data_IF_236953171228
#
_entry.id   IF_236953171228
#
_cell.length_a   1.000
_cell.length_b   1.000
_cell.length_c   1.000
_cell.angle_alpha   90.00
_cell.angle_beta   90.00
_cell.angle_gamma   90.00
#
_symmetry.space_group_name_H-M   'P 1'
#
loop_
_entity.id
_entity.type
_entity.pdbx_description
1 polymer ?
#
# COMPACT_ATOMS: atom_id res chain seq x y z
N UNK A 1 -4.48 -27.38 -9.03
CA UNK A 1 -3.39 -27.00 -10.65
C UNK A 1 -2.24 -26.18 -9.45
N UNK A 2 -1.18 -27.16 -9.45
CA UNK A 2 -0.34 -25.95 -9.40
C UNK A 2 0.13 -25.61 -10.98
N UNK A 3 0.24 -24.85 -11.04
CA UNK A 3 0.34 -24.06 -12.72
C UNK A 3 2.00 -24.44 -13.08
N UNK A 4 2.28 -24.96 -14.25
CA UNK A 4 3.21 -24.97 -14.52
C UNK A 4 4.23 -23.54 -14.79
N UNK A 5 4.47 -23.33 -13.63
CA UNK A 5 5.12 -21.60 -13.38
C UNK A 5 6.30 -22.16 -12.79
N UNK A 6 7.54 -21.68 -13.96
CA UNK A 6 8.85 -22.04 -13.56
C UNK A 6 8.95 -20.92 -12.56
N UNK A 7 9.73 -21.01 -11.76
CA UNK A 7 10.58 -19.77 -10.21
C UNK A 7 10.80 -18.41 -11.26
N UNK A 8 10.83 -17.90 -10.78
CA UNK A 8 11.12 -15.97 -11.45
C UNK A 8 12.77 -16.72 -10.82
N UNK A 9 13.64 -16.50 -11.79
CA UNK A 9 15.32 -15.69 -11.64
C UNK A 9 15.14 -15.03 -10.88
N UNK A 10 16.33 -14.94 -9.82
CA UNK A 10 16.92 -13.78 -9.13
C UNK A 10 17.18 -12.22 -9.49
N UNK A 11 17.42 -11.75 -11.19
CA UNK A 11 17.31 -10.63 -11.88
C UNK A 11 15.63 -10.23 -11.98
N UNK A 12 14.95 -11.01 -12.33
CA UNK A 12 13.50 -10.76 -12.67
C UNK A 12 12.52 -10.44 -11.06
N UNK A 13 13.40 -11.13 -9.95
CA UNK A 13 12.64 -10.90 -8.79
C UNK A 13 13.28 -9.04 -8.51
N UNK A 14 14.75 -9.11 -8.89
CA UNK A 14 15.02 -7.33 -8.46
C UNK A 14 14.47 -6.47 -9.60
N UNK A 15 14.07 -6.81 -10.62
CA UNK A 15 13.30 -6.22 -11.14
C UNK A 15 11.83 -6.07 -10.91
N UNK A 16 10.98 -6.97 -10.28
CA UNK A 16 10.10 -6.71 -9.93
C UNK A 16 9.92 -5.88 -8.71
N UNK A 17 10.94 -6.13 -7.78
CA UNK A 17 11.00 -5.32 -6.77
C UNK A 17 11.13 -3.76 -6.63
N UNK A 18 12.08 -3.40 -7.55
CA UNK A 18 11.97 -2.38 -7.97
C UNK A 18 10.78 -1.26 -8.84
N UNK A 19 9.93 -1.71 -9.45
CA UNK A 19 8.90 -1.75 -9.96
C UNK A 19 7.75 -1.38 -9.13
N UNK A 20 7.58 -2.38 -8.08
CA UNK A 20 7.04 -2.12 -6.85
C UNK A 20 6.78 -0.85 -5.87
N UNK A 21 8.41 -0.71 -5.58
CA UNK A 21 8.53 0.46 -4.96
C UNK A 21 8.49 1.87 -5.98
N UNK A 22 8.49 1.93 -7.16
CA UNK A 22 8.00 2.79 -7.84
C UNK A 22 6.36 2.68 -7.34
N UNK A 23 5.96 1.96 -7.96
CA UNK A 23 4.36 2.43 -7.85
C UNK A 23 4.04 2.74 -6.50
N UNK A 24 4.84 1.92 -5.51
CA UNK A 24 4.36 2.43 -4.40
C UNK A 24 4.62 4.02 -3.59
N UNK A 25 5.75 4.59 -4.74
CA UNK A 25 5.98 5.86 -4.38
C UNK A 25 4.66 6.86 -5.33
N UNK A 26 4.26 6.23 -6.58
CA UNK A 26 2.87 7.16 -7.26
C UNK A 26 1.44 6.70 -5.88
N UNK A 27 1.61 5.44 -5.38
CA UNK A 27 0.40 5.71 -4.81
C UNK A 27 0.34 6.14 -3.49
N UNK A 28 1.28 6.65 -2.99
CA UNK A 28 1.07 7.23 -1.87
C UNK A 28 1.46 8.94 -2.25
N UNK A 29 1.50 9.43 -3.45
CA UNK A 29 1.46 10.48 -4.17
C UNK A 29 -0.32 10.75 -4.68
N UNK A 30 -0.74 10.07 -4.96
CA UNK A 30 -1.96 9.53 -5.46
C UNK A 30 -2.98 10.17 -4.14
N UNK A 31 -2.65 9.40 -3.13
CA UNK A 31 -3.48 8.94 -1.84
C UNK A 31 -3.29 10.71 -1.08
N UNK A 32 -2.36 10.99 -1.42
CA UNK A 32 -2.33 12.52 -0.46
C UNK A 32 -2.51 13.58 -1.44
N UNK A 33 -2.81 13.34 -2.92
CA UNK A 33 -3.70 14.34 -3.69
C UNK A 33 -5.11 14.22 -3.54
N UNK A 34 -5.75 12.92 -2.92
CA UNK A 34 -6.82 12.63 -3.36
C UNK A 34 -7.82 12.38 -1.82
N UNK A 35 -6.62 12.42 -0.51
CA UNK A 35 -7.46 12.63 0.86
C UNK A 35 -6.33 13.80 1.42
N UNK A 36 -5.84 13.87 1.03
CA UNK A 36 -4.80 15.45 1.62
C UNK A 36 -3.55 14.82 2.91
N UNK A 37 -2.86 15.69 3.00
CA UNK A 37 -1.64 14.73 3.66
C UNK A 37 -0.52 15.07 3.42
N UNK A 38 0.70 14.56 4.02
CA UNK A 38 2.03 13.80 3.23
C UNK A 38 1.52 12.33 2.84
N UNK A 39 2.60 12.38 1.35
CA UNK A 39 2.57 11.11 1.11
C UNK A 39 3.47 10.04 1.85
N UNK A 40 4.32 10.58 2.56
CA UNK A 40 4.52 9.58 3.96
C UNK A 40 3.94 9.42 5.17
N UNK A 41 2.68 10.13 5.11
CA UNK A 41 1.93 8.98 6.07
C UNK A 41 0.97 8.28 5.51
N UNK A 42 1.09 7.92 4.08
CA UNK A 42 0.54 6.55 3.38
C UNK A 42 1.39 5.21 3.28
N UNK A 43 2.78 5.38 4.06
CA UNK A 43 3.21 4.58 4.40
C UNK A 43 2.78 3.47 4.93
N UNK A 44 3.08 2.38 4.04
CA UNK A 44 2.39 0.62 4.47
C UNK A 44 3.23 0.05 5.49
N UNK A 45 4.30 0.34 5.64
CA UNK A 45 5.75 -0.03 6.63
C UNK A 45 5.48 0.66 7.95
N UNK A 46 4.94 1.78 7.79
CA UNK A 46 4.78 2.54 8.89
C UNK A 46 3.18 1.72 9.91
N UNK A 47 3.49 1.18 10.97
CA UNK A 47 2.17 1.23 11.80
C UNK A 47 1.62 2.94 12.29
N UNK A 48 0.72 2.73 11.93
CA UNK A 48 0.00 3.79 12.24
C UNK A 48 -0.28 3.69 14.26
N UNK A 49 0.55 4.29 14.81
CA UNK A 49 0.73 4.60 16.11
C UNK A 49 -0.50 5.60 16.36
N UNK A 50 -1.29 4.54 16.86
CA UNK A 50 -2.84 5.50 17.25
C UNK A 50 -2.43 6.38 18.19
N UNK A 51 -1.83 7.46 18.23
CA UNK A 51 -1.85 8.10 19.18
C UNK A 51 -2.69 9.76 18.52
N UNK A 52 -3.76 9.47 18.46
CA UNK A 52 -4.55 10.73 17.65
C UNK A 52 -6.41 10.62 17.49
N UNK A 53 -6.59 10.30 18.49
CA UNK A 53 -7.97 10.20 18.80
C UNK A 53 -9.10 10.17 17.07
N UNK A 54 -8.98 8.53 16.43
CA UNK A 54 -10.17 8.22 16.18
C UNK A 54 -11.28 8.30 17.22
N UNK A 55 -11.89 8.85 17.67
CA UNK A 55 -13.42 8.89 18.37
C UNK A 55 -13.76 7.53 17.66
N UNK A 56 -14.37 6.43 17.95
CA UNK A 56 -14.65 4.88 18.29
C UNK A 56 -16.37 5.09 16.88
N UNK A 57 -16.89 5.96 16.12
CA UNK A 57 -17.38 5.67 15.32
C UNK A 57 -17.29 4.38 14.47
N UNK A 58 -17.97 3.19 14.73
CA UNK A 58 -18.47 2.16 13.63
C UNK A 58 -18.38 2.86 12.17
N UNK A 59 -17.44 2.89 11.07
CA UNK A 59 -18.01 3.04 9.72
C UNK A 59 -18.83 2.21 9.38
N UNK A 60 -19.91 2.42 9.43
CA UNK A 60 -21.22 1.32 8.67
C UNK A 60 -20.91 0.69 7.21
N UNK A 61 -20.49 -0.61 7.38
CA UNK A 61 -20.46 -1.47 6.01
C UNK A 61 -21.74 -0.92 5.41
N UNK A 62 -20.76 -0.04 3.76
CA UNK A 62 -21.91 -0.16 3.62
C UNK A 62 -22.54 -0.99 1.87
N UNK A 63 -23.16 -2.22 2.82
CA UNK A 63 -23.68 -3.15 1.29
C UNK A 63 -25.28 -2.82 1.44
N UNK A 64 -25.80 -2.48 0.09
CA UNK A 64 -26.86 -2.51 -0.37
C UNK A 64 -27.53 -3.87 -0.83
#
# INVERSE_FOLDING_TARGET
MARDQEPMTDDELAEASEQIQDLREEVRDDLAADLGGDPADYRADKRFDDEGERSGEAVPDGGE
#
